data_IF_620035700384
#
_entry.id   IF_620035700384
#
_cell.length_a   1.000
_cell.length_b   1.000
_cell.length_c   1.000
_cell.angle_alpha   90.00
_cell.angle_beta   90.00
_cell.angle_gamma   90.00
#
_symmetry.space_group_name_H-M   'P 1'
#
loop_
_entity.id
_entity.type
_entity.pdbx_description
1 polymer ?
#
# COMPACT_ATOMS: atom_id res chain seq x y z
N UNK A 1 6.14 -18.97 -3.61
CA UNK A 1 7.03 -18.51 -3.01
C UNK A 1 8.15 -19.13 -3.42
N UNK A 2 9.81 -18.64 -3.27
CA UNK A 2 10.77 -19.46 -3.64
C UNK A 2 11.89 -19.52 -2.68
N UNK A 3 11.61 -18.56 -1.77
CA UNK A 3 12.49 -18.26 -0.71
C UNK A 3 11.60 -18.61 0.25
N UNK A 4 11.42 -20.00 1.39
CA UNK A 4 10.66 -20.20 1.79
C UNK A 4 10.88 -19.92 3.52
N UNK A 5 12.39 -19.86 3.36
CA UNK A 5 12.69 -19.38 4.80
C UNK A 5 12.97 -17.81 4.98
N UNK A 6 12.24 -17.58 4.20
CA UNK A 6 11.89 -15.61 4.31
C UNK A 6 10.72 -15.20 4.07
N UNK A 7 9.62 -16.48 4.45
CA UNK A 7 8.19 -16.43 4.64
C UNK A 7 7.97 -15.80 5.47
N UNK A 8 7.16 -14.61 5.74
CA UNK A 8 5.90 -13.90 6.67
C UNK A 8 4.93 -15.12 6.61
N UNK A 9 4.24 -15.87 8.21
CA UNK A 9 3.22 -16.69 7.71
C UNK A 9 2.51 -16.00 8.87
N UNK A 10 0.83 -16.10 8.13
CA UNK A 10 -0.11 -15.75 9.57
C UNK A 10 -0.57 -13.98 9.00
N UNK A 11 -1.61 -13.57 8.81
CA UNK A 11 -1.57 -12.50 7.95
C UNK A 11 -1.31 -11.09 9.33
N UNK A 12 -1.43 -11.63 10.77
CA UNK A 12 -1.25 -10.70 11.61
C UNK A 12 0.36 -10.30 11.69
N UNK A 13 1.15 -10.93 11.29
CA UNK A 13 2.73 -10.51 11.05
C UNK A 13 2.53 -10.03 9.75
N UNK A 14 2.11 -10.08 8.88
CA UNK A 14 2.09 -9.12 7.58
C UNK A 14 1.51 -7.49 8.03
N UNK A 15 0.47 -7.53 8.89
CA UNK A 15 0.27 -6.30 9.38
C UNK A 15 0.98 -5.90 10.37
N UNK A 16 1.76 -6.25 11.22
CA UNK A 16 2.60 -5.73 11.71
C UNK A 16 4.01 -4.82 10.93
N UNK A 17 3.70 -6.01 9.75
CA UNK A 17 5.31 -5.39 8.97
C UNK A 17 4.87 -3.79 8.38
N UNK A 18 3.09 -4.08 7.36
CA UNK A 18 2.31 -2.95 7.04
C UNK A 18 2.47 -1.58 8.34
N UNK A 19 2.21 -1.97 9.73
CA UNK A 19 1.95 -0.77 10.39
C UNK A 19 3.04 -0.17 10.46
N UNK A 20 4.47 -0.34 10.34
CA UNK A 20 5.47 0.38 10.47
C UNK A 20 6.26 0.78 9.09
N UNK A 21 5.66 0.47 8.18
CA UNK A 21 5.91 0.82 6.58
C UNK A 21 5.56 2.58 6.26
N UNK A 22 6.21 3.31 5.69
CA UNK A 22 5.68 4.87 5.61
C UNK A 22 5.08 4.51 4.16
N UNK A 23 5.32 3.56 3.48
CA UNK A 23 5.32 3.87 1.95
C UNK A 23 4.69 3.05 1.33
N UNK A 24 4.13 2.80 0.12
CA UNK A 24 2.59 1.93 -0.95
C UNK A 24 3.45 2.01 -2.07
N UNK A 25 4.49 1.11 -2.78
CA UNK A 25 4.25 1.23 -3.70
C UNK A 25 3.15 0.28 -5.00
N UNK A 26 2.17 1.57 -5.58
CA UNK A 26 1.19 0.83 -6.33
C UNK A 26 1.89 0.72 -7.54
N UNK A 27 1.49 -0.52 -8.36
CA UNK A 27 1.48 -0.56 -9.63
C UNK A 27 0.10 -0.93 -10.42
N UNK A 28 0.44 -0.13 -11.30
CA UNK A 28 -1.35 0.04 -11.98
C UNK A 28 -1.10 -0.24 -13.59
N UNK A 29 -1.85 -0.27 -14.61
CA UNK A 29 -1.96 -0.82 -16.01
C UNK A 29 -2.80 -0.21 -16.46
N UNK A 30 -2.32 -0.01 -17.87
CA UNK A 30 -3.75 0.72 -18.82
C UNK A 30 -4.24 -0.66 -19.44
N UNK A 31 -4.79 -0.40 -19.98
CA UNK A 31 -5.66 -1.42 -20.99
C UNK A 31 -5.16 -2.39 -21.94
N UNK A 32 -4.04 -1.66 -22.34
CA UNK A 32 -2.95 -2.32 -22.95
C UNK A 32 -1.83 -3.25 -22.30
N UNK A 33 -1.95 -2.94 -21.27
CA UNK A 33 -0.63 -4.06 -20.52
C UNK A 33 0.30 -2.92 -20.00
N UNK A 34 0.82 -1.92 -20.58
CA UNK A 34 1.37 -0.88 -19.76
C UNK A 34 1.34 -0.36 -18.63
N UNK A 35 2.64 -0.37 -17.96
CA UNK A 35 2.83 -0.66 -16.31
C UNK A 35 3.35 0.82 -16.04
N UNK A 36 2.70 1.55 -14.82
CA UNK A 36 3.02 2.10 -14.38
C UNK A 36 2.56 1.97 -12.73
N UNK A 37 4.17 2.71 -12.34
CA UNK A 37 4.52 2.53 -10.87
C UNK A 37 4.27 3.70 -9.80
N UNK A 38 4.09 4.26 -8.84
CA UNK A 38 4.20 5.05 -8.14
C UNK A 38 4.08 4.90 -6.40
N UNK A 39 4.51 5.66 -5.73
CA UNK A 39 4.32 5.86 -4.31
C UNK A 39 3.42 6.59 -3.63
N UNK A 40 3.10 5.89 -2.60
CA UNK A 40 1.67 6.69 -1.92
C UNK A 40 1.97 6.63 -0.52
N UNK A 41 1.55 7.67 -0.16
CA UNK A 41 0.91 7.41 1.62
C UNK A 41 -0.44 6.79 1.79
N UNK A 42 -0.48 5.52 2.51
CA UNK A 42 -1.95 5.05 2.48
C UNK A 42 -2.04 4.84 4.35
N UNK A 43 -3.74 3.79 4.11
CA UNK A 43 -3.68 3.90 5.63
C UNK A 43 -4.62 2.05 4.83
N UNK A 44 -4.35 1.31 6.51
CA UNK A 44 -4.48 0.23 5.87
C UNK A 44 -5.99 -0.42 6.81
N UNK A 45 -6.36 -1.40 6.78
CA UNK A 45 -8.19 -1.81 7.17
C UNK A 45 -7.62 -3.01 7.62
N UNK A 46 -7.72 -4.06 8.43
CA UNK A 46 -7.31 -5.14 8.90
C UNK A 46 -9.42 -5.86 8.46
N UNK A 47 -9.11 -7.02 7.59
CA UNK A 47 -10.59 -7.75 7.61
C UNK A 47 -10.41 -9.11 6.37
N UNK A 48 -11.37 -9.27 6.28
CA UNK A 48 -11.38 -10.15 4.96
C UNK A 48 -12.47 -10.12 3.82
N UNK A 49 -12.45 -9.51 2.74
CA UNK A 49 -10.79 -8.87 2.67
C UNK A 49 -10.17 -7.90 3.06
N UNK A 50 -8.52 -7.36 3.64
CA UNK A 50 -7.86 -6.62 3.83
C UNK A 50 -8.27 -5.50 2.79
N UNK A 51 -8.07 -3.91 3.24
CA UNK A 51 -8.12 -3.14 2.55
C UNK A 51 -7.48 -1.99 2.38
N UNK A 52 -6.28 -1.55 1.64
CA UNK A 52 -5.47 -0.26 1.77
C UNK A 52 -6.62 0.96 1.02
N UNK A 53 -6.17 2.19 1.17
CA UNK A 53 -6.67 3.46 0.79
C UNK A 53 -5.61 4.20 0.68
N UNK A 54 -5.83 5.27 -0.22
CA UNK A 54 -5.28 5.92 -0.85
C UNK A 54 -5.64 7.46 -1.02
N UNK A 55 -4.90 8.70 -0.97
CA UNK A 55 -5.55 9.68 -1.39
C UNK A 55 -4.85 10.89 -2.52
N UNK A 56 -5.81 11.38 -3.74
CA UNK A 56 -5.33 12.15 -4.65
C UNK A 56 -5.64 12.90 -4.84
N UNK A 57 -5.55 13.52 -6.24
CA UNK A 57 -6.22 15.04 -6.49
C UNK A 57 -7.17 14.67 -7.01
N UNK A 58 -8.06 15.73 -7.70
CA UNK A 58 -9.31 15.38 -8.59
C UNK A 58 -9.05 14.56 -10.12
N UNK A 59 -7.74 14.40 -10.69
CA UNK A 59 -7.21 14.37 -11.89
C UNK A 59 -6.24 14.12 -11.86
N UNK A 60 -5.53 13.19 -13.06
CA UNK A 60 -4.27 12.30 -13.34
C UNK A 60 -4.63 11.74 -13.58
N UNK A 61 -2.88 10.86 -14.65
CA UNK A 61 -3.25 9.42 -14.98
C UNK A 61 -3.48 8.57 -14.07
N UNK A 62 -3.36 8.40 -13.01
CA UNK A 62 -3.60 7.02 -11.89
C UNK A 62 -5.49 7.37 -11.75
N UNK A 63 -6.22 8.35 -11.89
CA UNK A 63 -7.15 7.58 -11.97
C UNK A 63 -8.05 6.99 -14.00
N UNK A 64 -7.66 8.00 -14.27
CA UNK A 64 -7.44 7.33 -16.00
C UNK A 64 -6.98 6.13 -15.89
N UNK A 65 -6.25 5.45 -15.30
CA UNK A 65 -5.85 4.10 -15.35
C UNK A 65 -6.22 3.11 -14.58
N UNK A 66 -7.45 3.67 -13.23
CA UNK A 66 -7.74 2.92 -12.26
C UNK A 66 -9.21 2.72 -12.99
N UNK A 67 -10.01 3.30 -13.96
CA UNK A 67 -10.89 3.72 -14.54
C UNK A 67 -10.94 2.56 -15.82
N UNK A 68 -10.03 2.97 -16.46
CA UNK A 68 -9.61 1.60 -17.74
C UNK A 68 -9.39 0.40 -17.32
N UNK A 69 -8.84 0.13 -16.57
CA UNK A 69 -8.04 -1.44 -15.71
C UNK A 69 -7.96 -1.26 -13.67
N UNK A 70 -9.12 -1.30 -13.24
CA UNK A 70 -8.87 -1.58 -11.93
C UNK A 70 -7.95 -2.85 -11.25
N UNK A 71 -7.40 -3.65 -11.69
CA UNK A 71 -6.28 -4.50 -11.06
C UNK A 71 -4.90 -3.03 -11.17
N UNK A 72 -4.53 -4.09 -9.63
CA UNK A 72 -3.48 -3.88 -9.29
C UNK A 72 -2.49 -4.59 -8.46
N UNK A 73 -1.28 -3.95 -8.41
CA UNK A 73 -0.16 -4.52 -7.03
C UNK A 73 -0.13 -3.40 -6.09
N UNK A 74 0.89 -3.79 -5.37
CA UNK A 74 1.09 -3.50 -4.36
C UNK A 74 3.13 -4.25 -3.78
N UNK A 75 3.63 -3.18 -3.64
CA UNK A 75 4.50 -3.50 -2.08
C UNK A 75 4.63 -2.57 -1.50
N UNK A 76 4.66 -2.75 0.02
CA UNK A 76 4.80 -1.89 1.31
C UNK A 76 6.10 -2.82 1.78
N UNK A 77 7.28 -1.98 2.01
CA UNK A 77 8.54 -2.38 2.66
C UNK A 77 9.34 -1.51 3.31
N UNK A 78 10.17 -2.13 3.79
CA UNK A 78 11.09 -0.97 4.57
C UNK A 78 12.85 -1.72 4.85
N UNK A 79 13.37 -1.43 5.17
CA UNK A 79 15.20 -1.80 4.82
C UNK A 79 15.49 -1.40 6.61
N UNK A 80 16.11 -2.69 6.81
CA UNK A 80 16.07 -2.54 8.49
C UNK A 80 17.63 -2.26 8.78
N UNK A 81 18.73 -3.11 7.85
CA UNK A 81 19.81 -3.08 8.15
C UNK A 81 20.86 -3.56 6.80
N UNK A 82 21.94 -2.28 6.50
CA UNK A 82 22.42 -2.64 5.56
C UNK A 82 24.09 -4.13 6.49
N UNK A 83 24.20 -4.80 5.76
CA UNK A 83 24.78 -6.11 6.34
C UNK A 83 25.71 -5.46 5.57
N UNK A 84 27.14 -6.20 5.65
CA UNK A 84 28.42 -5.78 4.83
C UNK A 84 29.31 -6.92 5.50
N UNK A 85 30.66 -7.13 5.00
CA UNK A 85 31.77 -8.22 5.17
C UNK A 85 32.63 -7.67 3.91
N UNK A 86 33.95 -8.61 4.02
CA UNK A 86 35.22 -8.77 3.23
C UNK A 86 34.70 -9.15 1.82
N UNK A 87 33.81 -9.84 1.85
CA UNK A 87 33.69 -10.33 0.24
C UNK A 87 32.09 -9.94 -0.81
N UNK A 88 32.02 -9.39 -1.64
CA UNK A 88 31.02 -9.17 -2.47
C UNK A 88 29.46 -9.68 -1.53
N UNK A 89 29.64 -11.64 -1.71
CA UNK A 89 28.80 -12.01 -1.27
C UNK A 89 28.56 -12.12 0.44
N UNK A 90 28.74 -11.17 0.89
CA UNK A 90 28.71 -11.28 2.20
C UNK A 90 27.46 -9.93 2.52
N UNK A 91 27.28 -9.00 1.36
CA UNK A 91 26.64 -8.00 1.71
C UNK A 91 25.16 -8.19 1.50
N UNK A 92 24.47 -7.34 1.81
CA UNK A 92 23.17 -7.61 1.64
C UNK A 92 22.20 -6.35 2.35
N UNK A 93 20.96 -6.71 2.31
CA UNK A 93 20.17 -5.65 2.99
C UNK A 93 18.95 -6.62 3.94
N UNK A 94 18.90 -6.43 5.01
CA UNK A 94 17.97 -6.86 5.94
C UNK A 94 16.72 -6.05 5.94
N UNK A 95 15.34 -6.52 5.55
CA UNK A 95 14.43 -5.95 5.30
C UNK A 95 13.22 -6.96 5.50
N UNK A 96 11.91 -6.05 6.16
CA UNK A 96 10.75 -6.67 5.39
C UNK A 96 9.65 -5.72 4.65
N UNK A 97 8.70 -6.99 3.80
CA UNK A 97 8.41 -6.45 2.89
C UNK A 97 6.49 -7.13 2.97
N UNK A 98 6.07 -6.82 2.33
CA UNK A 98 4.87 -7.13 2.38
C UNK A 98 4.18 -6.67 0.93
N UNK A 99 3.76 -7.79 0.00
CA UNK A 99 3.77 -7.51 -1.86
C UNK A 99 1.93 -8.28 -1.91
N UNK A 100 1.22 -7.84 -2.15
CA UNK A 100 0.11 -8.28 -2.80
C UNK A 100 -0.62 -7.71 -4.54
N UNK A 101 -1.88 -8.16 -4.61
CA UNK A 101 -2.61 -7.89 -5.73
C UNK A 101 -4.05 -7.62 -4.99
N UNK A 102 -4.85 -7.08 -6.37
CA UNK A 102 -6.15 -6.35 -5.77
C UNK A 102 -6.39 -5.78 -6.52
N UNK A 103 -8.26 -5.34 -6.35
CA UNK A 103 -8.90 -4.63 -7.41
C UNK A 103 -8.89 -2.88 -6.41
N UNK A 104 -8.69 -2.10 -7.46
CA UNK A 104 -8.78 -0.78 -7.22
C UNK A 104 -10.42 -0.19 -7.06
N UNK A 105 -10.30 1.19 -6.66
CA UNK A 105 -11.98 1.39 -6.57
C UNK A 105 -11.66 2.88 -5.84
N UNK A 106 -12.28 3.66 -7.01
CA UNK A 106 -12.44 5.45 -6.48
C UNK A 106 -13.78 5.29 -5.46
N UNK A 107 -13.60 5.63 -4.16
CA UNK A 107 -14.58 5.72 -3.60
C UNK A 107 -15.68 7.01 -3.23
N UNK A 108 -16.67 6.80 -3.59
CA UNK A 108 -17.96 8.15 -3.94
C UNK A 108 -18.78 8.11 -2.64
N UNK A 109 -18.82 6.87 -1.95
CA UNK A 109 -19.85 7.31 -0.38
C UNK A 109 -18.79 8.17 0.64
N UNK A 110 -19.87 9.29 0.97
CA UNK A 110 -19.15 10.17 1.77
C UNK A 110 -18.38 9.86 3.04
N UNK A 111 -18.92 8.92 3.73
CA UNK A 111 -18.40 7.57 5.03
C UNK A 111 -17.58 7.00 5.10
N UNK A 112 -17.15 6.56 3.68
CA UNK A 112 -16.35 5.47 3.27
C UNK A 112 -15.17 6.58 2.48
N UNK A 113 -15.15 7.76 2.26
CA UNK A 113 -13.98 8.70 2.40
C UNK A 113 -13.64 8.84 3.54
N UNK A 114 -14.42 9.49 4.79
CA UNK A 114 -13.76 10.25 5.78
C UNK A 114 -13.18 8.95 6.52
N UNK A 115 -13.85 7.27 6.45
CA UNK A 115 -13.38 6.60 7.05
C UNK A 115 -11.70 6.25 6.58
N UNK A 116 -11.25 6.08 4.89
CA UNK A 116 -10.61 5.97 4.20
C UNK A 116 -9.25 7.40 4.40
N UNK A 117 -9.63 8.23 4.98
CA UNK A 117 -8.35 9.71 5.03
C UNK A 117 -8.39 9.53 6.53
N UNK A 118 -9.38 9.13 7.29
CA UNK A 118 -8.68 8.55 8.91
C UNK A 118 -8.19 7.80 8.95
N UNK A 119 -8.22 6.52 8.58
CA UNK A 119 -7.27 5.67 8.40
C UNK A 119 -5.97 5.97 7.98
N UNK A 120 -5.64 6.72 6.79
CA UNK A 120 -4.24 7.08 6.22
C UNK A 120 -3.62 8.20 7.58
N UNK A 121 -4.28 9.13 7.96
CA UNK A 121 -3.91 10.25 9.01
C UNK A 121 -3.83 9.35 10.26
N UNK A 122 -4.35 8.25 10.72
CA UNK A 122 -3.54 7.70 11.49
C UNK A 122 -2.73 6.60 11.41
N UNK A 123 -2.54 6.03 10.40
CA UNK A 123 -1.63 5.41 10.07
C UNK A 123 -0.19 6.42 9.88
N UNK A 124 0.24 7.20 10.21
CA UNK A 124 0.89 8.77 10.66
C UNK A 124 1.03 9.37 11.94
N UNK A 125 -0.24 8.56 12.88
CA UNK A 125 0.18 8.90 14.23
C UNK A 125 -0.97 9.97 14.55
N UNK A 126 -1.86 10.67 13.26
CA UNK A 126 -3.16 11.62 13.75
C UNK A 126 -4.02 10.77 13.89
N UNK A 127 -4.76 10.87 15.00
CA UNK A 127 -5.96 9.66 15.15
C UNK A 127 -7.43 10.41 15.16
N UNK A 128 -7.05 12.17 15.64
CA UNK A 128 -8.14 12.74 15.78
C UNK A 128 -7.94 13.70 14.47
N UNK A 129 -8.46 14.00 13.43
CA UNK A 129 -7.99 14.83 12.04
C UNK A 129 -9.09 15.63 12.06
N UNK A 130 -8.49 16.88 11.65
CA UNK A 130 -9.85 18.04 11.69
C UNK A 130 -9.67 18.10 10.11
N UNK A 131 -10.61 18.56 9.14
CA UNK A 131 -11.14 18.59 7.63
C UNK A 131 -11.21 19.68 7.80
N UNK A 132 -10.39 20.22 6.82
CA UNK A 132 -10.99 21.67 5.90
C UNK A 132 -12.08 21.53 4.65
N UNK A 133 -13.64 21.57 4.61
CA UNK A 133 -14.16 21.19 3.49
C UNK A 133 -14.29 21.52 2.62
N UNK A 134 -13.15 22.33 1.95
CA UNK A 134 -12.40 22.53 0.21
C UNK A 134 -11.87 20.96 0.50
N UNK A 135 -10.58 20.93 1.27
CA UNK A 135 -9.54 19.84 1.08
C UNK A 135 -10.26 18.38 1.46
N UNK A 136 -11.45 18.54 2.11
CA UNK A 136 -12.02 16.83 1.73
C UNK A 136 -13.17 17.03 -0.28
N UNK A 137 -13.20 18.20 -0.46
CA UNK A 137 -14.12 18.27 -1.46
C UNK A 137 -12.91 18.09 -2.87
N UNK A 138 -11.76 18.40 -2.53
CA UNK A 138 -10.82 19.05 -3.53
C UNK A 138 -10.08 17.13 -3.48
N UNK A 139 -10.34 16.21 -2.23
CA UNK A 139 -9.34 14.91 -2.04
C UNK A 139 -10.50 13.99 -2.84
N UNK A 140 -9.87 12.90 -3.86
CA UNK A 140 -10.50 11.71 -3.67
C UNK A 140 -9.79 10.70 -3.31
N UNK A 141 -10.20 9.80 -2.77
CA UNK A 141 -10.04 8.66 -1.99
C UNK A 141 -10.05 7.25 -3.21
N UNK A 142 -8.93 6.34 -2.79
CA UNK A 142 -8.89 5.38 -3.29
C UNK A 142 -9.15 3.88 -2.60
N UNK A 143 -9.50 3.10 -2.42
CA UNK A 143 -9.34 1.81 -2.02
C UNK A 143 -8.77 0.39 -3.26
N UNK A 144 -7.74 -0.06 -2.26
CA UNK A 144 -7.82 -1.48 -2.96
C UNK A 144 -8.10 -2.73 -2.21
N UNK A 145 -9.03 -2.69 -2.54
CA UNK A 145 -9.61 -4.41 -2.01
C UNK A 145 -8.30 -5.58 -2.53
N UNK A 146 -8.00 -6.15 -1.32
CA UNK A 146 -6.79 -6.94 -1.42
C UNK A 146 -7.18 -8.45 -1.59
N UNK A 147 -6.85 -9.27 -2.93
CA UNK A 147 -7.34 -10.48 -3.06
C UNK A 147 -6.32 -11.44 -2.77
N UNK A 148 -4.54 -11.44 -2.92
CA UNK A 148 -3.47 -12.12 -2.45
C UNK A 148 -2.54 -11.25 -1.31
N UNK A 149 -1.94 -11.63 -1.14
CA UNK A 149 -0.88 -11.31 0.02
C UNK A 149 -0.09 -11.97 0.43
N UNK A 150 1.19 -11.35 0.45
CA UNK A 150 2.53 -12.34 0.72
C UNK A 150 3.58 -11.29 1.70
N UNK A 151 4.20 -12.06 2.50
CA UNK A 151 5.10 -11.48 3.23
C UNK A 151 6.74 -12.31 3.29
N UNK A 152 7.55 -11.21 3.43
CA UNK A 152 8.90 -11.41 3.19
C UNK A 152 9.72 -10.75 4.71
N UNK A 153 10.21 -11.16 5.25
CA UNK A 153 11.88 -10.93 6.21
C UNK A 153 12.66 -11.45 5.77
N UNK A 154 13.82 -10.79 5.74
CA UNK A 154 15.47 -11.24 5.93
C UNK A 154 15.86 -10.31 6.93
N UNK A 155 16.42 -10.94 8.39
CA UNK A 155 17.23 -10.49 9.32
C UNK A 155 16.39 -10.65 10.97
#
# INVERSE_FOLDING_TARGET
MRRKDRQVIGIGEMEKIISQCQVCHLALSDSTGHPYALALNFGYRSGSPPMLYFHCAREGKKLDLIRANPRAAFVIDRPLELVTGPMACDWGMNYESVMGTGRMTIVTDPKERKLGLDLIMAHYGQFHPAYLPESLEATVVLKLTVGEMTGKKKG
#
